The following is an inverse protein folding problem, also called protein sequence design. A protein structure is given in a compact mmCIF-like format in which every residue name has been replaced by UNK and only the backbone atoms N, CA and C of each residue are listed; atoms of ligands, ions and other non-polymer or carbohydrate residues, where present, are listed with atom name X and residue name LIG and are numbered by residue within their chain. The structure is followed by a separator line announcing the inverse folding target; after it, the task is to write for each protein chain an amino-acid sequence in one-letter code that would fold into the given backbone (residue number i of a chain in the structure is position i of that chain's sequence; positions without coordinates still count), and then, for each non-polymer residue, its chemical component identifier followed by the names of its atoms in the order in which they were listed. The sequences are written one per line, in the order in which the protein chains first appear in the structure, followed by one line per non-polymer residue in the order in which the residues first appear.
data_IF_205157684277
#
_entry.id   IF_205157684277
#
_cell.length_a   1.000
_cell.length_b   1.000
_cell.length_c   1.000
_cell.angle_alpha   90.00
_cell.angle_beta   90.00
_cell.angle_gamma   90.00
#
_symmetry.space_group_name_H-M   'P 1'
#
loop_
_entity.id
_entity.type
_entity.pdbx_description
1 polymer ?
#
# COMPACT_ATOMS: atom_id res chain seq x y z
N UNK A 1 -13.39 -44.28 18.73
CA UNK A 1 -12.32 -43.85 18.15
C UNK A 1 -12.19 -42.57 17.01
N UNK A 2 -13.45 -42.21 16.38
CA UNK A 2 -14.09 -41.07 15.46
C UNK A 2 -13.92 -39.70 16.25
N UNK A 3 -14.25 -39.31 17.20
CA UNK A 3 -14.34 -38.43 18.12
C UNK A 3 -12.91 -37.65 18.15
N UNK A 4 -11.77 -38.38 18.19
CA UNK A 4 -10.39 -37.66 18.28
C UNK A 4 -10.29 -37.44 16.65
N UNK A 5 -10.67 -37.72 15.68
CA UNK A 5 -10.67 -37.11 13.96
C UNK A 5 -11.15 -35.70 13.98
N UNK A 6 -12.05 -35.42 14.64
CA UNK A 6 -12.95 -33.99 14.35
C UNK A 6 -12.15 -32.89 14.98
N UNK A 7 -11.19 -33.36 15.87
CA UNK A 7 -10.62 -32.12 17.00
C UNK A 7 -9.34 -31.87 16.19
N UNK A 8 -8.66 -32.45 15.58
CA UNK A 8 -7.69 -32.16 14.77
C UNK A 8 -7.66 -32.01 13.27
N UNK A 9 -8.63 -31.97 13.00
CA UNK A 9 -9.28 -30.79 11.63
C UNK A 9 -9.65 -29.76 11.72
N UNK A 10 -10.14 -29.43 13.01
CA UNK A 10 -10.52 -28.05 13.13
C UNK A 10 -9.32 -26.99 13.81
N UNK A 11 -8.04 -27.62 14.64
CA UNK A 11 -6.93 -27.32 14.60
C UNK A 11 -6.19 -27.20 13.71
N UNK A 12 -6.22 -27.33 12.44
CA UNK A 12 -5.77 -27.35 11.04
C UNK A 12 -5.64 -26.32 10.63
N UNK A 13 -6.95 -25.74 10.71
CA UNK A 13 -7.78 -24.60 10.29
C UNK A 13 -6.98 -22.94 10.04
N UNK A 14 -6.99 -22.63 11.73
CA UNK A 14 -6.69 -21.88 12.09
C UNK A 14 -5.09 -21.56 12.52
N UNK A 15 -4.18 -21.95 10.93
CA UNK A 15 -2.67 -22.09 11.15
C UNK A 15 -2.23 -21.23 9.65
N UNK A 16 -3.65 -21.11 8.79
CA UNK A 16 -3.31 -20.39 7.40
C UNK A 16 -3.25 -18.59 7.15
N UNK A 17 -3.46 -18.04 8.53
CA UNK A 17 -3.72 -16.35 8.14
C UNK A 17 -2.45 -15.90 8.49
N UNK A 18 -0.91 -16.16 8.75
CA UNK A 18 -0.21 -15.75 8.68
C UNK A 18 0.23 -15.52 7.74
N UNK A 19 -0.75 -14.23 6.69
CA UNK A 19 0.05 -13.21 5.78
C UNK A 19 1.13 -12.64 6.06
N UNK A 20 2.45 -13.01 5.69
CA UNK A 20 3.74 -12.01 6.33
C UNK A 20 3.85 -10.78 5.42
N UNK A 21 2.60 -10.02 5.55
CA UNK A 21 2.68 -8.51 4.58
C UNK A 21 3.94 -7.68 5.65
N UNK A 22 4.75 -7.10 4.63
CA UNK A 22 6.01 -6.13 5.55
C UNK A 22 4.69 -4.91 5.96
N UNK A 23 5.27 -4.24 6.72
CA UNK A 23 5.07 -2.73 7.51
C UNK A 23 4.87 -1.90 6.01
N UNK A 24 5.93 -1.79 5.34
CA UNK A 24 5.81 -1.17 4.41
C UNK A 24 5.22 -1.45 3.18
N UNK A 25 4.71 -2.45 2.73
CA UNK A 25 3.80 -2.87 1.92
C UNK A 25 2.29 -2.31 2.31
N UNK A 26 2.37 -2.39 3.64
CA UNK A 26 0.62 -2.43 4.23
C UNK A 26 0.57 -0.72 4.12
N UNK A 27 1.67 0.20 4.61
CA UNK A 27 1.91 1.25 4.39
C UNK A 27 1.69 2.25 2.72
N UNK A 28 2.20 0.70 2.16
CA UNK A 28 2.23 1.45 0.16
C UNK A 28 0.91 1.80 0.25
N UNK A 29 0.19 0.62 0.46
CA UNK A 29 -1.32 0.49 0.30
C UNK A 29 -2.63 1.57 0.80
N UNK A 30 -1.90 2.00 2.28
CA UNK A 30 -2.52 2.97 2.79
C UNK A 30 -2.35 4.44 1.77
N UNK A 31 -0.66 4.64 1.50
CA UNK A 31 -1.07 5.62 0.68
C UNK A 31 -1.14 6.10 -0.45
N UNK A 32 -1.12 5.09 -1.14
CA UNK A 32 -2.13 4.78 -2.63
C UNK A 32 -3.62 5.23 -2.43
N UNK A 33 -3.96 4.80 -1.27
CA UNK A 33 -5.40 4.71 -1.27
C UNK A 33 -5.62 6.44 -0.70
N UNK A 34 -4.78 7.07 0.02
CA UNK A 34 -4.54 8.37 0.09
C UNK A 34 -4.43 9.42 -1.55
N UNK A 35 -4.05 8.70 -1.80
CA UNK A 35 -3.10 9.46 -3.55
C UNK A 35 -4.49 9.80 -4.04
N UNK A 36 -5.36 8.57 -4.48
CA UNK A 36 -6.51 7.93 -5.19
C UNK A 36 -7.45 8.58 -4.99
N UNK A 37 -7.75 8.93 -3.34
CA UNK A 37 -8.51 9.88 -2.39
C UNK A 37 -8.13 10.96 -2.89
N UNK A 38 -7.20 11.66 -2.85
CA UNK A 38 -6.52 13.17 -2.60
C UNK A 38 -7.03 13.35 -4.46
N UNK A 39 -6.11 12.87 -5.61
CA UNK A 39 -6.71 12.89 -7.06
C UNK A 39 -8.24 13.12 -7.54
N UNK A 40 -8.98 12.23 -6.99
CA UNK A 40 -10.29 11.75 -7.07
C UNK A 40 -10.99 13.14 -6.66
N UNK A 41 -10.55 14.07 -5.62
CA UNK A 41 -11.54 14.91 -5.43
C UNK A 41 -11.06 16.67 -5.91
N UNK A 42 -10.23 16.49 -6.87
CA UNK A 42 -9.82 17.96 -7.87
C UNK A 42 -10.00 17.61 -9.11
N UNK A 43 -10.80 18.60 -9.80
CA UNK A 43 -10.73 18.58 -11.13
C UNK A 43 -9.62 18.65 -11.89
N UNK A 44 -8.42 18.91 -11.39
CA UNK A 44 -7.60 18.91 -12.08
C UNK A 44 -6.58 17.72 -12.04
N UNK A 45 -6.84 16.65 -10.96
CA UNK A 45 -6.17 15.47 -10.84
C UNK A 45 -6.99 14.32 -11.07
N UNK A 46 -8.53 14.50 -11.19
CA UNK A 46 -9.20 13.37 -11.05
C UNK A 46 -9.57 12.38 -12.04
N UNK A 47 -8.50 12.88 -13.27
CA UNK A 47 -7.79 12.24 -14.42
C UNK A 47 -6.94 11.24 -14.79
N UNK A 48 -6.26 11.54 -13.76
CA UNK A 48 -5.04 10.63 -13.59
C UNK A 48 -5.36 9.32 -12.96
N UNK A 49 -4.66 8.34 -13.62
CA UNK A 49 -4.95 7.06 -12.75
C UNK A 49 -3.65 6.39 -12.45
N UNK A 50 -3.62 6.11 -11.25
CA UNK A 50 -2.64 5.24 -10.64
C UNK A 50 -2.10 3.67 -10.92
N UNK A 51 -1.61 3.45 -11.30
CA UNK A 51 -0.96 2.07 -12.06
C UNK A 51 -0.48 1.48 -10.97
N UNK A 52 0.44 1.68 -10.64
CA UNK A 52 1.29 1.37 -9.72
C UNK A 52 1.82 2.39 -8.58
N UNK A 53 2.25 1.49 -7.40
CA UNK A 53 2.92 2.67 -6.75
C UNK A 53 3.68 1.54 -5.65
N UNK A 54 4.96 1.73 -5.62
CA UNK A 54 5.82 0.95 -4.78
C UNK A 54 6.66 1.86 -4.07
N UNK A 55 6.38 1.34 -2.53
CA UNK A 55 7.25 1.70 -1.18
C UNK A 55 8.73 1.40 -0.87
N UNK A 56 9.60 1.92 -1.04
CA UNK A 56 10.90 1.14 0.21
C UNK A 56 11.42 2.00 0.94
N UNK A 57 11.86 1.40 2.31
CA UNK A 57 12.19 2.36 3.54
C UNK A 57 13.59 2.75 3.16
N UNK A 58 14.01 4.08 3.54
CA UNK A 58 15.35 4.55 3.39
C UNK A 58 15.91 4.84 4.28
N UNK A 59 15.30 5.32 5.43
CA UNK A 59 15.73 5.71 6.76
C UNK A 59 14.87 6.15 8.08
N UNK A 60 15.31 5.77 9.41
CA UNK A 60 14.11 6.10 10.64
C UNK A 60 12.94 6.29 9.74
N UNK A 61 12.22 7.70 9.74
CA UNK A 61 10.88 7.20 9.58
C UNK A 61 10.37 7.77 8.14
N UNK A 62 11.68 7.72 7.18
CA UNK A 62 11.29 8.09 5.76
C UNK A 62 11.33 6.90 4.86
N UNK A 63 10.38 7.32 3.82
CA UNK A 63 10.37 6.27 2.58
C UNK A 63 10.16 7.00 1.30
N UNK A 64 10.92 6.03 0.05
CA UNK A 64 10.46 6.39 -0.91
C UNK A 64 9.40 5.84 -1.99
N UNK A 65 8.82 6.60 -2.58
CA UNK A 65 8.13 5.79 -3.08
C UNK A 65 7.88 6.10 -5.09
N UNK A 66 7.78 5.20 -5.83
CA UNK A 66 7.97 5.40 -6.62
C UNK A 66 6.28 5.03 -7.66
N UNK A 67 5.51 6.23 -8.17
CA UNK A 67 4.24 6.50 -8.48
C UNK A 67 4.45 6.29 -10.16
N UNK A 68 3.59 5.33 -10.17
CA UNK A 68 3.07 5.16 -11.84
C UNK A 68 1.65 5.35 -12.53
N UNK A 69 1.70 6.64 -13.08
CA UNK A 69 0.82 7.03 -13.59
C UNK A 69 0.07 6.89 -15.24
N UNK A 70 -1.28 7.03 -15.40
CA UNK A 70 -1.66 7.14 -16.63
C UNK A 70 -2.35 8.53 -16.79
N UNK A 71 -2.27 9.51 -17.88
CA UNK A 71 -2.32 10.29 -17.53
C UNK A 71 -2.85 11.26 -19.45
N UNK A 72 -4.40 11.76 -19.20
CA UNK A 72 -4.46 11.37 -20.60
C UNK A 72 -3.67 10.46 -22.12
N UNK A 73 -3.73 9.27 -21.54
CA UNK A 73 -2.98 8.39 -22.38
C UNK A 73 -1.68 8.22 -22.66
N UNK A 74 -0.69 8.80 -21.59
CA UNK A 74 0.62 8.64 -21.54
C UNK A 74 0.96 8.39 -20.32
N UNK A 75 2.14 7.74 -19.71
CA UNK A 75 2.24 7.14 -19.09
C UNK A 75 3.25 8.54 -17.80
N UNK A 76 3.02 8.58 -16.99
CA UNK A 76 4.23 9.54 -15.81
C UNK A 76 5.06 8.14 -14.67
N UNK A 77 6.13 8.66 -14.37
CA UNK A 77 6.77 8.42 -13.28
C UNK A 77 7.01 9.06 -12.30
N UNK A 78 6.74 9.66 -11.23
CA UNK A 78 7.05 10.49 -10.13
C UNK A 78 7.59 9.85 -9.05
N UNK A 79 8.50 10.44 -8.26
CA UNK A 79 9.35 10.16 -6.96
C UNK A 79 8.32 10.74 -6.29
N UNK A 80 8.04 10.10 -4.94
CA UNK A 80 6.84 10.32 -3.90
C UNK A 80 7.82 10.10 -2.54
N UNK A 81 7.99 11.44 -1.65
CA UNK A 81 8.15 11.24 -0.49
C UNK A 81 7.63 10.79 0.19
N UNK A 82 7.37 9.84 1.44
CA UNK A 82 6.70 9.28 2.83
C UNK A 82 7.43 9.45 4.00
N UNK A 83 7.05 10.08 5.11
CA UNK A 83 7.16 10.15 6.82
C UNK A 83 5.95 9.33 7.34
N UNK A 84 6.68 8.26 8.07
CA UNK A 84 5.27 7.71 8.82
C UNK A 84 6.26 7.38 10.33
N UNK A 85 5.10 7.86 11.05
CA UNK A 85 5.55 7.77 12.35
C UNK A 85 5.50 6.16 13.24
N UNK A 86 4.57 5.40 12.67
CA UNK A 86 3.78 3.68 13.30
C UNK A 86 2.96 4.01 13.57
N UNK A 87 2.17 5.56 13.57
CA UNK A 87 0.47 5.69 13.28
C UNK A 87 0.13 6.35 12.24
N UNK A 88 0.97 7.58 11.84
CA UNK A 88 -0.02 8.45 11.02
C UNK A 88 1.28 8.82 9.92
N UNK A 89 1.02 8.46 8.58
CA UNK A 89 1.77 9.19 7.20
C UNK A 89 1.68 10.35 6.48
N UNK A 90 2.57 11.57 6.01
CA UNK A 90 1.96 12.12 5.25
C UNK A 90 2.73 12.02 3.56
N UNK A 91 2.93 12.53 2.54
CA UNK A 91 3.00 11.89 1.48
C UNK A 91 3.24 13.16 0.30
N UNK A 92 4.41 13.43 -0.20
CA UNK A 92 4.52 14.61 -1.57
C UNK A 92 4.91 14.04 -2.50
N UNK A 93 4.53 14.41 -3.56
CA UNK A 93 5.08 14.06 -5.07
C UNK A 93 6.10 15.17 -5.24
N UNK A 94 7.52 14.97 -5.56
CA UNK A 94 8.70 15.63 -5.91
C UNK A 94 8.62 15.82 -7.32
N UNK A 95 8.71 17.46 -7.31
CA UNK A 95 8.78 17.67 -9.40
C UNK A 95 10.13 17.79 -9.34
#
# INVERSE_FOLDING_TARGET
MIKQLFATLILAMTLALSGCGSSTEDLAKEVRASMEETFAQDAATRHIQIKDFTLIHEDGKKYKGLLNTMESGEKFTYTVEVTYDGSTFMWEVQQ
#
